data_IF_932951529725
#
_entry.id   IF_932951529725
#
_cell.length_a   1.000
_cell.length_b   1.000
_cell.length_c   1.000
_cell.angle_alpha   90.00
_cell.angle_beta   90.00
_cell.angle_gamma   90.00
#
_symmetry.space_group_name_H-M   'P 1'
#
loop_
_entity.id
_entity.type
_entity.pdbx_description
1 polymer ?
#
# COMPACT_ATOMS: atom_id res chain seq x y z
N UNK A 1 -3.43 22.40 -20.49
CA UNK A 1 -3.11 22.75 -19.18
C UNK A 1 -3.13 20.85 -18.52
N UNK A 2 -2.40 20.34 -18.85
CA UNK A 2 -2.75 18.67 -18.40
C UNK A 2 -3.12 18.51 -16.72
N UNK A 3 -4.30 18.18 -16.62
CA UNK A 3 -4.68 17.76 -15.12
C UNK A 3 -4.34 16.96 -14.65
N UNK A 4 -3.64 16.76 -14.05
CA UNK A 4 -2.63 15.46 -13.12
C UNK A 4 -3.87 14.45 -11.94
N UNK A 5 -3.60 13.52 -13.03
CA UNK A 5 -4.97 12.19 -12.91
C UNK A 5 -4.47 11.81 -11.20
N UNK A 6 -5.19 12.38 -10.58
CA UNK A 6 -5.13 11.76 -8.99
C UNK A 6 -5.18 10.28 -9.07
N UNK A 7 -4.26 9.61 -8.99
CA UNK A 7 -4.66 8.17 -8.90
C UNK A 7 -5.32 8.34 -7.25
N UNK A 8 -6.52 7.05 -8.29
CA UNK A 8 -7.53 7.22 -7.00
C UNK A 8 -7.28 5.89 -5.75
N UNK A 9 -6.67 6.35 -4.86
CA UNK A 9 -6.45 6.18 -3.25
C UNK A 9 -8.00 5.54 -3.45
N UNK A 10 -7.78 3.82 -3.06
CA UNK A 10 -8.85 2.54 -3.09
C UNK A 10 -8.23 2.08 -1.62
N UNK A 11 -9.69 2.55 -0.81
CA UNK A 11 -9.48 2.36 0.63
C UNK A 11 -9.28 0.35 1.17
N UNK A 12 -8.04 -0.31 1.27
CA UNK A 12 -8.39 -1.88 1.45
C UNK A 12 -8.44 -1.82 2.91
N UNK A 13 -9.74 -2.87 3.23
CA UNK A 13 -9.50 -3.11 4.73
C UNK A 13 -9.02 -4.32 5.25
N UNK A 14 -8.09 -4.46 5.80
CA UNK A 14 -7.66 -5.82 6.75
C UNK A 14 -7.84 -5.64 7.94
N UNK A 15 -8.37 -7.00 8.63
CA UNK A 15 -8.25 -7.22 9.86
C UNK A 15 -7.28 -7.97 10.45
N UNK A 16 -6.15 -7.18 11.80
CA UNK A 16 -5.15 -8.03 11.59
C UNK A 16 -5.13 -8.06 13.54
N UNK A 17 -4.10 -9.03 13.98
CA UNK A 17 -4.15 -8.44 15.39
C UNK A 17 -3.64 -7.37 16.31
N UNK A 18 -4.94 -7.45 17.31
CA UNK A 18 -4.74 -5.97 18.28
C UNK A 18 -2.92 -5.89 18.52
N UNK A 19 -2.31 -6.99 18.79
CA UNK A 19 -0.98 -6.87 19.30
C UNK A 19 -0.09 -6.35 17.68
N UNK A 20 -0.27 -7.02 16.98
CA UNK A 20 0.89 -6.78 15.58
C UNK A 20 0.25 -5.30 15.13
N UNK A 21 -0.66 -4.65 15.44
CA UNK A 21 -1.19 -3.51 15.18
C UNK A 21 -0.23 -2.34 16.58
N UNK A 22 -0.08 -3.03 17.55
CA UNK A 22 0.28 -1.89 18.38
C UNK A 22 2.42 -1.74 17.79
N UNK A 23 2.59 -3.07 17.82
CA UNK A 23 3.74 -3.04 17.67
C UNK A 23 4.07 -2.17 16.23
N UNK A 24 3.37 -2.58 15.01
CA UNK A 24 3.48 -1.59 14.08
C UNK A 24 3.58 -0.42 13.92
N UNK A 25 2.58 0.42 14.49
CA UNK A 25 2.11 1.81 15.15
C UNK A 25 3.60 2.13 15.83
N UNK A 26 4.27 1.15 16.74
CA UNK A 26 5.13 1.79 17.87
C UNK A 26 6.55 2.06 16.59
N UNK A 27 6.79 0.91 16.18
CA UNK A 27 7.79 1.21 14.73
C UNK A 27 7.60 2.18 13.74
N UNK A 28 6.19 2.62 13.34
CA UNK A 28 6.01 3.51 12.62
C UNK A 28 6.59 4.66 13.29
N UNK A 29 6.17 5.22 14.44
CA UNK A 29 6.64 6.64 15.21
C UNK A 29 7.42 6.23 15.34
N UNK A 30 8.86 5.36 15.91
CA UNK A 30 10.03 5.38 15.91
C UNK A 30 10.52 5.80 14.76
N UNK A 31 10.33 5.72 13.38
CA UNK A 31 10.79 5.91 12.06
C UNK A 31 10.32 7.15 11.82
N UNK A 32 9.42 8.00 12.50
CA UNK A 32 8.76 9.03 12.12
C UNK A 32 7.69 8.81 10.34
N UNK A 33 7.45 7.98 10.51
CA UNK A 33 6.91 7.53 8.88
C UNK A 33 5.14 7.48 9.19
N UNK A 34 4.77 7.71 8.43
CA UNK A 34 2.70 7.52 8.53
C UNK A 34 2.77 5.84 8.08
N UNK A 35 2.35 4.81 8.91
CA UNK A 35 1.60 4.20 8.95
C UNK A 35 1.40 3.58 7.06
N UNK A 36 0.79 4.28 6.95
CA UNK A 36 -0.06 4.41 5.70
C UNK A 36 1.42 4.00 4.34
N UNK A 37 2.15 5.32 4.51
CA UNK A 37 3.40 5.04 3.69
C UNK A 37 4.40 3.74 3.61
N UNK A 38 4.66 3.42 4.87
CA UNK A 38 5.10 2.05 5.26
C UNK A 38 4.63 0.81 4.69
N UNK A 39 3.21 1.08 4.70
CA UNK A 39 2.43 -0.35 3.84
C UNK A 39 2.48 -0.28 2.80
N UNK A 40 2.37 0.96 1.94
CA UNK A 40 2.69 1.09 0.81
C UNK A 40 4.00 0.73 0.29
N UNK A 41 5.16 1.52 0.72
CA UNK A 41 6.53 0.86 0.43
C UNK A 41 6.69 -0.61 0.68
N UNK A 42 6.36 -1.31 1.81
CA UNK A 42 5.95 -2.58 2.15
C UNK A 42 5.32 -3.64 0.48
N UNK A 43 3.91 -2.95 0.24
CA UNK A 43 3.38 -3.52 -0.35
C UNK A 43 3.99 -3.49 -1.74
N UNK A 44 4.79 -2.26 -2.35
CA UNK A 44 5.39 -2.41 -3.47
C UNK A 44 6.48 -3.36 -3.52
N UNK A 45 7.11 -3.15 -2.31
CA UNK A 45 8.44 -3.84 -2.73
C UNK A 45 8.04 -5.50 -2.62
N UNK A 46 7.03 -6.20 -1.87
CA UNK A 46 6.41 -7.64 -1.62
C UNK A 46 5.81 -7.56 -3.26
N UNK A 47 4.77 -6.52 -3.81
CA UNK A 47 4.73 -7.41 -5.37
C UNK A 47 5.92 -7.33 -6.15
N UNK A 48 6.66 -6.45 -5.83
CA UNK A 48 8.45 -6.65 -6.82
C UNK A 48 9.01 -7.83 -7.10
N UNK A 49 8.84 -8.65 -5.79
CA UNK A 49 10.33 -9.45 -5.38
C UNK A 49 9.19 -10.56 -5.59
N UNK A 50 7.48 -10.63 -5.59
CA UNK A 50 7.11 -11.86 -5.87
C UNK A 50 6.25 -11.75 -7.40
N UNK A 51 6.51 -11.07 -7.82
CA UNK A 51 6.37 -10.36 -9.75
C UNK A 51 6.80 -11.34 -10.69
N UNK A 52 8.39 -11.46 -10.27
CA UNK A 52 9.06 -12.64 -11.26
C UNK A 52 7.92 -12.89 -12.48
N UNK A 53 6.69 -13.60 -11.80
CA UNK A 53 5.88 -14.15 -12.52
C UNK A 53 4.46 -13.80 -13.28
N UNK A 54 4.02 -12.59 -13.30
CA UNK A 54 2.74 -12.18 -13.73
C UNK A 54 2.42 -10.69 -14.00
N UNK A 55 2.05 -9.87 -14.99
CA UNK A 55 2.34 -8.80 -15.38
C UNK A 55 1.05 -8.13 -14.88
N UNK A 56 0.93 -6.79 -14.64
CA UNK A 56 0.11 -5.70 -13.74
C UNK A 56 -1.64 -6.09 -14.10
N UNK A 57 -2.37 -6.15 -13.34
CA UNK A 57 -3.97 -6.05 -13.47
C UNK A 57 -4.23 -4.72 -13.71
N UNK A 58 -4.14 -3.96 -15.16
CA UNK A 58 -4.40 -2.73 -15.73
C UNK A 58 -6.20 -2.22 -15.31
N UNK A 59 -6.23 -1.69 -14.73
CA UNK A 59 -7.37 -0.98 -14.33
C UNK A 59 -8.72 -0.96 -15.37
N UNK A 60 -9.50 -2.07 -15.34
CA UNK A 60 -10.52 -2.12 -16.68
C UNK A 60 -11.32 -0.74 -16.54
N UNK A 61 -11.31 0.27 -17.49
CA UNK A 61 -12.18 1.08 -18.23
C UNK A 61 -13.76 -0.15 -18.03
N UNK A 62 -14.86 -0.45 -16.95
CA UNK A 62 -15.47 -0.53 -17.35
C UNK A 62 -16.75 0.57 -17.41
N UNK A 63 -17.71 -0.11 -18.20
CA UNK A 63 -18.52 1.02 -19.22
C UNK A 63 -19.44 2.04 -18.19
#
# INVERSE_FOLDING_TARGET
MYTLQMEKDVGFRIRIDRSLRQRFLDVCRAQDKPAAQVLREFMRSYVEHNSSDKPKPTPKELP
#
